data_IF_223294484551
#
_entry.id   IF_223294484551
#
_cell.length_a   1.000
_cell.length_b   1.000
_cell.length_c   1.000
_cell.angle_alpha   90.00
_cell.angle_beta   90.00
_cell.angle_gamma   90.00
#
_symmetry.space_group_name_H-M   'P 1'
#
loop_
_entity.id
_entity.type
_entity.pdbx_description
1 polymer ?
#
# COMPACT_ATOMS: atom_id res chain seq x y z
N UNK A 1 -61.17 16.94 66.47
CA UNK A 1 -59.53 16.42 66.83
C UNK A 1 -59.29 15.18 66.11
N UNK A 2 -58.88 14.44 65.71
CA UNK A 2 -57.58 14.43 64.44
C UNK A 2 -57.63 12.88 64.01
N UNK A 3 -58.39 13.34 62.70
CA UNK A 3 -57.72 12.07 62.00
C UNK A 3 -57.33 12.71 60.41
N UNK A 4 -56.95 13.98 60.26
CA UNK A 4 -56.20 14.46 58.90
C UNK A 4 -55.01 14.21 58.65
N UNK A 5 -54.14 13.77 60.18
CA UNK A 5 -52.96 13.64 59.79
C UNK A 5 -52.01 12.15 59.57
N UNK A 6 -52.85 10.88 59.34
CA UNK A 6 -52.24 9.97 59.22
C UNK A 6 -52.45 9.36 57.60
N UNK A 7 -53.15 10.17 56.88
CA UNK A 7 -53.55 9.95 55.35
C UNK A 7 -52.44 10.73 54.32
N UNK A 8 -51.88 11.76 55.02
CA UNK A 8 -50.66 12.72 54.74
C UNK A 8 -49.13 11.69 54.48
N UNK A 9 -48.86 11.25 55.74
CA UNK A 9 -47.63 10.23 55.87
C UNK A 9 -47.91 9.13 55.10
N UNK A 10 -49.06 8.68 54.62
CA UNK A 10 -48.97 7.35 54.05
C UNK A 10 -48.84 7.86 52.25
N UNK A 11 -49.58 9.47 52.09
CA UNK A 11 -49.69 9.32 50.73
C UNK A 11 -47.65 9.68 50.21
N UNK A 12 -47.42 10.39 51.40
CA UNK A 12 -45.81 10.82 51.07
C UNK A 12 -44.85 9.76 50.98
N UNK A 13 -45.44 8.80 51.67
CA UNK A 13 -44.16 7.31 51.54
C UNK A 13 -44.86 6.27 50.38
N UNK A 14 -45.94 6.37 50.33
CA UNK A 14 -46.03 5.61 48.47
C UNK A 14 -45.66 6.34 47.86
N UNK A 15 -45.72 7.62 47.61
CA UNK A 15 -44.56 8.33 46.82
C UNK A 15 -42.94 8.13 46.68
N UNK A 16 -42.96 7.93 47.65
CA UNK A 16 -40.93 8.05 47.66
C UNK A 16 -40.73 6.63 47.31
N UNK A 17 -41.49 5.66 48.00
CA UNK A 17 -41.42 3.56 47.12
C UNK A 17 -42.08 3.68 45.95
N UNK A 18 -42.73 4.77 45.21
CA UNK A 18 -42.68 4.44 43.49
C UNK A 18 -41.96 5.38 43.05
N UNK A 19 -40.89 5.99 43.57
CA UNK A 19 -39.89 6.83 42.91
C UNK A 19 -38.69 5.83 42.75
N UNK A 20 -38.14 5.06 43.78
CA UNK A 20 -37.32 4.39 44.36
C UNK A 20 -37.49 3.62 43.15
N UNK A 21 -38.45 2.54 43.14
CA UNK A 21 -38.62 1.23 42.44
C UNK A 21 -38.65 1.72 40.98
N UNK A 22 -38.87 3.26 40.59
CA UNK A 22 -38.50 3.36 39.22
C UNK A 22 -36.77 3.72 38.95
N UNK A 23 -36.18 4.38 39.99
CA UNK A 23 -35.27 4.25 39.45
C UNK A 23 -34.10 2.80 39.38
N UNK A 24 -34.78 2.02 40.67
CA UNK A 24 -33.68 0.71 40.72
C UNK A 24 -34.26 -0.37 39.74
N UNK A 25 -35.18 0.08 38.76
CA UNK A 25 -35.69 -0.65 37.07
C UNK A 25 -34.67 0.14 36.37
N UNK A 26 -34.48 1.12 36.20
CA UNK A 26 -33.30 1.74 35.27
C UNK A 26 -32.05 1.37 35.31
N UNK A 27 -31.62 1.28 36.72
CA UNK A 27 -30.42 0.77 36.70
C UNK A 27 -30.44 -0.93 36.16
N UNK A 28 -31.17 -1.45 36.53
CA UNK A 28 -30.84 -3.08 35.95
C UNK A 28 -31.29 -3.01 34.62
N UNK A 29 -31.74 -1.81 34.16
CA UNK A 29 -31.81 -2.42 32.79
C UNK A 29 -30.66 -1.89 31.96
N UNK A 30 -29.66 -0.64 32.42
CA UNK A 30 -28.37 -0.23 32.31
C UNK A 30 -27.14 -1.25 31.94
N UNK A 31 -27.43 -1.71 33.14
CA UNK A 31 -26.45 -2.61 33.88
C UNK A 31 -26.66 -4.22 32.37
N UNK A 32 -27.87 -4.49 32.04
CA UNK A 32 -27.73 -5.84 31.58
C UNK A 32 -27.64 -5.14 29.87
N UNK A 33 -27.31 -3.64 29.41
CA UNK A 33 -27.63 -2.97 28.12
C UNK A 33 -25.88 -3.67 27.96
N UNK A 34 -24.97 -2.65 28.85
CA UNK A 34 -23.47 -2.75 29.26
C UNK A 34 -23.12 -4.01 29.33
N UNK A 35 -23.52 -5.32 29.75
CA UNK A 35 -23.00 -6.47 29.94
C UNK A 35 -23.39 -7.17 28.48
N UNK A 36 -24.42 -6.59 27.77
CA UNK A 36 -24.30 -7.60 26.42
C UNK A 36 -23.74 -6.68 25.47
N UNK A 37 -23.34 -5.48 25.91
CA UNK A 37 -22.25 -4.97 24.53
C UNK A 37 -20.97 -5.24 24.82
N UNK A 38 -20.08 -5.72 26.62
CA UNK A 38 -19.03 -6.49 26.70
C UNK A 38 -19.06 -7.97 25.94
N UNK A 39 -20.13 -8.61 26.30
CA UNK A 39 -20.22 -9.87 25.83
C UNK A 39 -19.82 -10.20 24.30
N UNK A 40 -20.51 -9.09 23.50
CA UNK A 40 -20.55 -8.96 22.15
C UNK A 40 -18.90 -8.51 21.74
N UNK A 41 -18.08 -7.86 22.76
CA UNK A 41 -17.12 -6.76 22.60
C UNK A 41 -15.63 -8.04 22.48
N UNK A 42 -15.70 -8.93 23.72
CA UNK A 42 -14.92 -9.85 23.90
C UNK A 42 -14.84 -11.23 22.98
N UNK A 43 -16.45 -11.49 22.00
CA UNK A 43 -16.32 -12.35 21.36
C UNK A 43 -15.79 -12.01 19.94
N UNK A 44 -15.85 -10.77 19.61
CA UNK A 44 -15.27 -9.84 18.10
C UNK A 44 -13.82 -10.47 18.34
N UNK A 45 -13.48 -10.01 19.64
CA UNK A 45 -12.11 -9.81 19.73
C UNK A 45 -11.71 -11.15 19.31
N UNK A 46 -12.01 -12.35 20.52
CA UNK A 46 -11.78 -13.93 19.99
C UNK A 46 -11.94 -14.18 18.78
N UNK A 47 -12.73 -14.27 18.20
CA UNK A 47 -12.79 -14.47 16.79
C UNK A 47 -11.47 -13.90 15.98
N UNK A 48 -11.39 -12.69 16.15
CA UNK A 48 -10.21 -11.92 14.96
C UNK A 48 -9.04 -12.96 15.79
N UNK A 49 -8.65 -13.05 17.35
CA UNK A 49 -7.35 -14.20 17.33
C UNK A 49 -7.45 -15.51 16.87
N UNK A 50 -8.69 -16.07 16.75
CA UNK A 50 -8.59 -17.59 16.52
C UNK A 50 -8.61 -17.39 14.91
N UNK A 51 -9.01 -16.71 14.11
CA UNK A 51 -8.50 -16.33 12.76
C UNK A 51 -7.43 -16.05 12.28
N UNK A 52 -6.54 -14.91 13.35
CA UNK A 52 -4.97 -14.82 13.26
C UNK A 52 -4.33 -15.46 13.30
N UNK A 53 -4.71 -16.46 14.18
CA UNK A 53 -3.86 -18.18 14.85
C UNK A 53 -4.23 -18.94 13.18
N UNK A 54 -4.92 -19.11 12.69
CA UNK A 54 -5.46 -20.03 11.81
C UNK A 54 -4.98 -19.78 10.25
N UNK A 55 -3.98 -18.84 10.06
CA UNK A 55 -3.25 -18.83 8.87
C UNK A 55 -1.87 -19.00 8.58
N UNK A 56 -1.34 -20.10 9.26
CA UNK A 56 -0.38 -20.82 9.38
C UNK A 56 -0.21 -21.92 8.89
N UNK A 57 -1.29 -23.13 8.27
CA UNK A 57 -1.18 -24.46 8.24
C UNK A 57 -2.02 -24.30 7.28
N UNK A 58 -1.63 -24.39 6.06
CA UNK A 58 -2.42 -25.06 4.68
C UNK A 58 -0.47 -25.02 3.77
N UNK A 59 0.02 -26.36 4.16
CA UNK A 59 1.09 -26.80 3.29
C UNK A 59 0.28 -28.17 2.80
N UNK A 60 0.48 -28.10 1.22
CA UNK A 60 0.36 -29.34 0.62
C UNK A 60 0.60 -29.48 -0.53
N UNK A 61 1.86 -29.47 -1.10
CA UNK A 61 2.01 -30.53 -2.11
C UNK A 61 1.57 -30.05 -4.12
N UNK A 62 2.60 -29.53 -4.59
CA UNK A 62 3.18 -30.42 -5.98
C UNK A 62 4.44 -30.48 -6.26
N UNK A 63 4.26 -31.55 -7.11
CA UNK A 63 5.85 -32.30 -7.40
C UNK A 63 6.21 -31.07 -8.15
N UNK A 64 7.90 -31.62 -8.33
CA UNK A 64 9.18 -30.64 -9.42
C UNK A 64 8.83 -31.25 -10.88
N UNK A 65 9.41 -30.79 -11.57
CA UNK A 65 9.45 -30.69 -13.03
C UNK A 65 10.08 -30.08 -13.86
N UNK A 66 11.25 -30.48 -14.27
CA UNK A 66 11.88 -29.58 -15.17
C UNK A 66 12.89 -27.92 -15.10
N UNK A 67 13.87 -28.04 -14.98
CA UNK A 67 14.81 -26.79 -16.14
C UNK A 67 14.10 -26.87 -16.92
N UNK A 68 13.80 -24.76 -16.88
CA UNK A 68 14.12 -23.99 -17.81
C UNK A 68 13.54 -22.63 -17.64
N UNK A 69 14.74 -21.63 -17.07
CA UNK A 69 14.43 -20.24 -16.47
C UNK A 69 13.25 -19.59 -16.08
N UNK A 70 13.43 -20.03 -14.58
CA UNK A 70 12.78 -19.61 -13.44
C UNK A 70 12.31 -18.30 -14.04
N UNK A 71 11.53 -17.82 -14.18
CA UNK A 71 10.37 -16.68 -14.18
C UNK A 71 9.45 -16.75 -12.42
N UNK A 72 10.45 -16.63 -11.75
CA UNK A 72 9.54 -16.45 -10.41
C UNK A 72 8.21 -15.73 -11.07
N UNK A 73 7.25 -16.52 -10.75
CA UNK A 73 5.82 -15.62 -10.95
C UNK A 73 5.76 -15.75 -9.73
N UNK A 74 5.29 -14.40 -9.17
CA UNK A 74 5.45 -13.63 -7.65
C UNK A 74 4.04 -14.40 -6.86
N UNK A 75 4.16 -15.16 -5.93
CA UNK A 75 2.71 -15.47 -5.52
C UNK A 75 2.49 -14.21 -4.75
N UNK A 76 3.59 -12.97 -4.78
CA UNK A 76 3.39 -12.28 -4.08
C UNK A 76 2.32 -10.99 -5.03
N UNK A 77 1.24 -10.71 -4.23
CA UNK A 77 0.10 -9.23 -4.75
C UNK A 77 0.93 -8.03 -5.19
N UNK A 78 1.48 -7.94 -4.74
CA UNK A 78 2.13 -6.52 -4.80
C UNK A 78 2.82 -6.57 -6.38
N UNK A 79 3.67 -7.48 -6.49
CA UNK A 79 4.59 -7.64 -7.65
C UNK A 79 3.71 -7.72 -8.44
N UNK A 80 2.81 -9.53 -8.39
CA UNK A 80 2.06 -9.31 -9.67
C UNK A 80 1.17 -8.17 -9.85
N UNK A 81 0.66 -7.24 -9.36
CA UNK A 81 -0.52 -6.23 -9.51
C UNK A 81 0.63 -5.13 -10.39
N UNK A 82 2.09 -5.06 -9.93
CA UNK A 82 3.09 -4.26 -10.36
C UNK A 82 3.02 -4.23 -12.14
N UNK A 83 3.40 -5.67 -12.29
CA UNK A 83 3.55 -7.13 -13.49
C UNK A 83 2.67 -6.49 -14.37
N UNK A 84 1.10 -6.17 -14.41
CA UNK A 84 0.14 -6.38 -15.06
C UNK A 84 0.02 -5.33 -15.62
N UNK A 85 0.57 -4.17 -15.05
CA UNK A 85 0.02 -2.85 -15.25
C UNK A 85 1.49 -1.81 -15.93
N UNK A 86 2.50 -1.82 -14.72
CA UNK A 86 3.64 -0.95 -15.11
C UNK A 86 5.15 -1.53 -15.70
N UNK A 87 4.69 -3.30 -15.82
CA UNK A 87 6.19 -3.80 -15.80
C UNK A 87 5.84 -5.10 -17.29
N UNK A 88 4.94 -5.36 -18.07
CA UNK A 88 4.32 -6.19 -19.38
C UNK A 88 5.41 -6.80 -19.89
N UNK A 89 6.10 -6.59 -20.16
CA UNK A 89 7.46 -6.99 -21.18
C UNK A 89 8.25 -7.69 -20.39
N UNK A 90 8.32 -9.19 -21.28
CA UNK A 90 9.50 -9.70 -20.73
C UNK A 90 10.98 -9.31 -20.42
N UNK A 91 11.33 -8.38 -21.05
CA UNK A 91 12.40 -7.84 -20.39
C UNK A 91 12.35 -6.48 -19.04
N UNK A 92 11.06 -6.26 -19.33
CA UNK A 92 10.92 -5.61 -17.79
C UNK A 92 10.81 -6.76 -16.81
N UNK A 93 10.74 -7.78 -16.66
CA UNK A 93 10.41 -8.32 -15.64
C UNK A 93 11.88 -9.29 -15.17
N UNK A 94 12.45 -9.43 -16.32
CA UNK A 94 13.45 -10.14 -15.79
C UNK A 94 15.07 -8.85 -15.12
N UNK A 95 14.71 -7.66 -15.59
CA UNK A 95 15.26 -6.79 -14.93
C UNK A 95 14.71 -6.14 -13.71
N UNK A 96 14.11 -6.37 -13.39
CA UNK A 96 13.35 -5.94 -12.06
C UNK A 96 13.02 -7.35 -10.87
N UNK A 97 13.40 -8.62 -11.25
CA UNK A 97 13.70 -9.89 -10.72
C UNK A 97 14.99 -9.59 -9.55
N UNK A 98 15.84 -8.62 -9.96
CA UNK A 98 17.05 -8.36 -9.21
C UNK A 98 16.45 -7.66 -8.04
N UNK A 99 14.98 -6.93 -7.49
CA UNK A 99 14.71 -6.38 -6.75
C UNK A 99 14.10 -7.10 -6.12
N UNK A 100 13.69 -8.04 -6.57
CA UNK A 100 12.46 -8.92 -5.82
C UNK A 100 13.34 -10.08 -5.42
N UNK A 101 14.65 -10.70 -5.73
CA UNK A 101 15.01 -11.25 -4.82
C UNK A 101 16.06 -11.01 -3.69
N UNK A 102 15.73 -9.81 -3.30
CA UNK A 102 16.81 -9.12 -2.69
C UNK A 102 16.15 -8.39 -1.17
N UNK A 103 14.70 -8.45 -1.45
CA UNK A 103 14.03 -7.40 -0.53
C UNK A 103 12.63 -7.97 -0.67
N UNK A 104 11.95 -8.68 0.89
CA UNK A 104 10.54 -8.62 1.08
C UNK A 104 9.77 -7.69 0.73
N UNK A 105 8.72 -7.62 -0.41
CA UNK A 105 7.90 -6.90 -0.76
C UNK A 105 6.95 -7.04 -0.14
N UNK A 106 6.02 -5.95 0.51
CA UNK A 106 4.43 -5.76 0.55
C UNK A 106 3.54 -5.02 0.03
N UNK A 107 4.16 -3.90 -0.86
CA UNK A 107 3.20 -2.76 -1.22
C UNK A 107 3.86 -2.79 -2.73
N UNK A 108 3.24 -2.22 -3.70
CA UNK A 108 3.81 -1.61 -5.03
C UNK A 108 4.88 -0.34 -4.66
N UNK A 109 4.27 -0.01 -3.87
CA UNK A 109 4.59 1.57 -3.50
C UNK A 109 6.13 1.37 -3.43
N UNK A 110 6.74 -0.11 -2.76
CA UNK A 110 8.01 -0.50 -2.14
C UNK A 110 9.09 -0.65 -3.91
N UNK A 111 8.01 -1.25 -4.49
CA UNK A 111 8.22 -1.49 -5.81
C UNK A 111 9.02 -0.16 -6.95
N UNK A 112 8.15 0.77 -6.59
CA UNK A 112 8.29 1.79 -7.37
C UNK A 112 9.83 2.82 -6.61
N UNK A 113 9.62 2.80 -5.42
CA UNK A 113 10.96 3.47 -4.67
C UNK A 113 12.23 2.88 -5.05
N UNK A 114 12.24 1.05 -4.51
CA UNK A 114 12.93 0.21 -5.05
C UNK A 114 13.81 0.20 -6.16
N UNK A 115 12.84 0.46 -7.00
CA UNK A 115 13.29 0.52 -8.62
C UNK A 115 13.78 2.10 -8.81
N UNK A 116 13.45 2.97 -8.48
CA UNK A 116 14.03 4.53 -8.54
C UNK A 116 15.72 4.54 -7.61
N UNK A 117 15.72 3.71 -6.53
CA UNK A 117 16.78 3.32 -5.83
C UNK A 117 18.00 2.57 -6.61
N UNK A 118 17.73 1.77 -7.92
CA UNK A 118 18.39 0.65 -8.06
C UNK A 118 18.98 1.92 -9.22
N UNK A 119 18.21 2.37 -10.37
CA UNK A 119 18.61 3.66 -11.06
C UNK A 119 19.33 4.45 -10.54
N UNK A 120 19.25 4.75 -9.62
CA UNK A 120 20.27 6.07 -8.92
C UNK A 120 21.80 4.83 -8.22
N UNK A 121 21.50 4.14 -8.01
CA UNK A 121 22.69 3.21 -7.88
C UNK A 121 23.64 2.69 -9.55
N UNK A 122 22.58 2.63 -10.05
CA UNK A 122 23.38 1.91 -11.56
C UNK A 122 23.88 3.37 -12.87
N UNK A 123 22.94 4.36 -12.10
CA UNK A 123 23.74 5.95 -13.19
C UNK A 123 25.06 6.41 -12.18
N UNK A 124 24.97 6.09 -10.56
CA UNK A 124 26.21 6.63 -9.82
C UNK A 124 27.58 5.87 -10.42
N UNK A 125 27.37 4.28 -10.65
CA UNK A 125 28.35 3.54 -11.13
C UNK A 125 28.60 3.43 -12.58
N UNK A 126 27.42 4.19 -13.53
CA UNK A 126 28.22 4.30 -15.08
C UNK A 126 28.39 5.40 -15.01
N UNK A 127 28.43 6.30 -14.24
CA UNK A 127 29.11 7.53 -14.16
C UNK A 127 30.44 7.33 -13.89
N UNK A 128 30.79 6.52 -12.71
CA UNK A 128 32.40 6.16 -12.47
C UNK A 128 33.12 5.24 -13.78
N UNK A 129 32.69 4.07 -14.35
CA UNK A 129 33.02 3.72 -15.15
C UNK A 129 33.16 4.39 -16.33
N UNK A 130 32.58 5.89 -16.69
CA UNK A 130 32.63 6.48 -18.20
C UNK A 130 33.78 7.35 -17.47
N UNK A 131 33.70 7.29 -16.53
CA UNK A 131 34.97 8.49 -15.75
C UNK A 131 36.16 7.43 -16.31
N UNK A 132 36.21 6.51 -15.64
CA UNK A 132 37.28 5.35 -15.72
C UNK A 132 37.94 4.82 -17.01
N UNK A 133 37.21 4.99 -18.39
CA UNK A 133 37.33 4.44 -19.59
C UNK A 133 37.91 5.80 -20.49
N UNK A 134 37.83 6.58 -20.21
CA UNK A 134 38.19 7.68 -21.19
C UNK A 134 39.57 7.87 -21.76
N UNK A 135 39.03 7.34 -22.82
CA UNK A 135 40.23 7.38 -24.24
C UNK A 135 39.64 8.53 -24.88
N UNK A 136 40.68 9.72 -25.46
CA UNK A 136 41.14 10.55 -25.66
C UNK A 136 40.21 11.11 -27.01
N UNK A 137 39.65 10.09 -27.65
CA UNK A 137 38.42 10.72 -28.60
C UNK A 137 36.84 10.42 -28.43
N UNK A 138 36.65 8.79 -27.42
CA UNK A 138 35.65 8.85 -27.14
C UNK A 138 35.37 9.64 -26.42
N UNK A 139 36.00 10.51 -25.75
CA UNK A 139 35.67 11.42 -24.28
C UNK A 139 34.72 12.38 -24.25
N UNK A 140 34.53 13.27 -25.50
CA UNK A 140 33.04 13.96 -25.99
C UNK A 140 32.20 13.76 -25.63
N UNK A 141 32.05 12.47 -26.19
CA UNK A 141 30.69 11.54 -26.29
C UNK A 141 30.54 10.78 -24.88
N UNK A 142 31.39 10.60 -23.87
CA UNK A 142 31.02 10.19 -22.98
C UNK A 142 31.06 10.71 -21.70
N UNK A 143 31.92 12.36 -22.27
CA UNK A 143 31.26 13.32 -21.15
C UNK A 143 30.24 13.77 -21.39
N UNK A 144 29.75 13.75 -22.39
CA UNK A 144 27.62 14.49 -22.91
C UNK A 144 27.24 13.50 -21.62
N UNK A 145 27.30 12.21 -22.16
CA UNK A 145 26.67 11.08 -21.88
C UNK A 145 26.83 11.39 -20.12
N UNK A 146 27.90 11.52 -19.97
CA UNK A 146 27.96 11.44 -18.29
C UNK A 146 26.59 12.77 -17.42
N UNK A 147 27.40 13.74 -18.23
CA UNK A 147 26.47 14.82 -17.80
C UNK A 147 24.71 14.59 -17.83
N UNK A 148 24.66 14.06 -18.76
CA UNK A 148 23.10 13.59 -18.99
C UNK A 148 22.85 12.79 -17.79
N UNK A 149 23.09 11.46 -17.51
CA UNK A 149 23.16 11.25 -16.51
C UNK A 149 23.40 11.33 -15.51
N UNK A 150 24.06 12.67 -14.80
CA UNK A 150 24.60 13.08 -14.02
C UNK A 150 22.86 13.74 -13.56
N UNK A 151 22.28 14.37 -14.75
CA UNK A 151 20.83 15.36 -14.69
C UNK A 151 19.99 14.46 -14.44
N UNK A 152 19.86 12.87 -14.93
CA UNK A 152 19.34 12.31 -14.64
C UNK A 152 18.94 11.62 -12.97
N UNK A 153 20.26 11.75 -12.46
CA UNK A 153 20.38 11.28 -10.91
C UNK A 153 19.37 12.18 -9.71
N UNK A 154 19.93 13.05 -10.48
CA UNK A 154 19.72 14.24 -9.93
C UNK A 154 17.77 14.07 -9.62
N UNK A 155 17.18 14.52 -10.90
CA UNK A 155 15.61 13.73 -11.08
C UNK A 155 15.29 12.43 -10.33
N UNK A 156 15.93 11.76 -10.03
CA UNK A 156 15.90 10.88 -9.47
C UNK A 156 15.66 10.91 -8.17
N UNK A 157 16.75 11.31 -7.60
CA UNK A 157 17.05 11.75 -5.69
C UNK A 157 15.70 13.40 -5.50
N UNK A 158 15.23 13.74 -6.45
CA UNK A 158 14.30 15.01 -6.28
C UNK A 158 13.00 13.71 -6.10
N UNK A 159 13.06 13.14 -7.22
CA UNK A 159 11.38 12.28 -6.72
C UNK A 159 11.49 11.11 -5.17
N UNK A 160 13.01 10.88 -5.39
CA UNK A 160 12.97 10.06 -4.18
C UNK A 160 13.28 10.62 -2.52
N UNK A 161 13.46 12.55 -2.58
CA UNK A 161 13.29 13.15 -1.60
C UNK A 161 12.21 13.17 -1.03
N UNK A 162 10.63 13.45 -2.22
CA UNK A 162 9.00 12.90 -2.02
C UNK A 162 9.06 11.87 -1.52
N UNK A 163 9.49 10.59 -1.51
CA UNK A 163 8.92 9.65 -1.30
C UNK A 163 9.72 9.30 0.07
N UNK A 164 10.63 9.88 0.55
CA UNK A 164 11.10 9.75 2.16
C UNK A 164 10.55 10.37 2.98
N UNK A 165 9.72 12.05 2.60
CA UNK A 165 8.61 12.12 3.57
C UNK A 165 7.59 11.45 3.86
N UNK A 166 6.86 10.48 2.77
CA UNK A 166 5.43 9.80 2.96
C UNK A 166 5.82 9.22 1.24
N UNK A 167 6.62 7.50 1.83
CA UNK A 167 6.35 6.44 1.34
C UNK A 167 5.19 6.02 0.20
N UNK A 168 3.86 6.31 0.01
CA UNK A 168 3.13 6.00 -0.22
C UNK A 168 2.60 7.15 -1.22
N UNK A 169 2.36 6.34 -2.52
CA UNK A 169 2.27 7.28 -3.58
C UNK A 169 0.58 8.08 -3.54
N UNK A 170 -0.35 7.32 -3.34
CA UNK A 170 -1.62 7.66 -3.40
C UNK A 170 -2.04 8.94 -2.15
N UNK A 171 -0.87 9.06 -1.17
CA UNK A 171 -1.08 9.86 -0.01
C UNK A 171 -0.23 11.35 -0.70
N UNK A 172 0.07 11.72 -1.61
CA UNK A 172 1.01 12.62 -2.52
C UNK A 172 0.16 13.46 -2.49
N UNK A 173 -0.10 15.17 -2.69
CA UNK A 173 -0.87 15.64 -3.27
C UNK A 173 -0.34 15.71 -4.97
N UNK A 174 -1.58 15.77 -5.92
CA UNK A 174 -1.51 16.20 -7.01
C UNK A 174 -0.23 16.91 -7.63
N UNK A 175 -0.35 17.92 -7.15
CA UNK A 175 1.45 18.44 -7.19
C UNK A 175 2.39 17.91 -6.92
N UNK A 176 2.25 17.06 -6.29
CA UNK A 176 3.76 16.10 -6.03
C UNK A 176 3.73 15.24 -6.74
N UNK A 177 2.80 14.59 -7.29
CA UNK A 177 2.72 13.27 -8.15
C UNK A 177 2.84 14.50 -9.83
N UNK A 178 2.52 14.89 -10.22
CA UNK A 178 3.14 16.20 -10.93
C UNK A 178 4.22 16.15 -11.34
N UNK A 179 4.76 16.68 -10.34
CA UNK A 179 6.63 16.79 -10.02
C UNK A 179 7.10 15.72 -10.37
N UNK A 180 6.89 14.54 -9.68
CA UNK A 180 7.27 13.22 -9.80
C UNK A 180 7.51 12.55 -11.26
N UNK A 181 6.40 13.08 -12.45
CA UNK A 181 5.86 12.83 -13.26
C UNK A 181 7.01 13.43 -14.38
N UNK A 182 6.97 14.47 -14.09
CA UNK A 182 7.68 15.32 -14.85
C UNK A 182 9.18 15.26 -14.90
N UNK A 183 9.55 14.84 -13.71
CA UNK A 183 11.40 14.67 -12.65
C UNK A 183 11.56 13.12 -13.95
N UNK A 184 10.10 11.90 -13.49
CA UNK A 184 10.52 10.67 -14.10
C UNK A 184 11.04 10.69 -16.00
N UNK A 185 9.53 11.87 -16.54
CA UNK A 185 9.97 12.03 -17.92
C UNK A 185 11.38 12.27 -18.49
N UNK A 186 11.62 13.66 -17.39
CA UNK A 186 13.06 14.66 -17.75
C UNK A 186 14.12 13.54 -17.63
N UNK A 187 14.11 12.48 -16.53
CA UNK A 187 15.11 10.95 -16.65
C UNK A 187 15.18 10.37 -17.91
N UNK A 188 13.82 10.28 -17.93
CA UNK A 188 13.95 9.21 -19.63
C UNK A 188 14.70 9.77 -20.96
N UNK A 189 14.38 10.88 -20.88
CA UNK A 189 14.67 11.54 -22.30
C UNK A 189 16.20 12.21 -21.87
N UNK A 190 16.67 12.19 -20.70
CA UNK A 190 18.06 11.80 -20.31
C UNK A 190 19.26 10.83 -21.09
N UNK A 191 18.51 9.51 -20.53
CA UNK A 191 18.69 8.38 -21.09
C UNK A 191 19.19 8.53 -22.34
N UNK A 192 17.57 8.40 -23.00
CA UNK A 192 17.92 8.35 -24.31
C UNK A 192 18.55 9.23 -25.06
N UNK A 193 19.14 10.47 -24.91
CA UNK A 193 20.10 11.34 -25.23
C UNK A 193 20.99 11.00 -25.22
N UNK A 194 21.63 10.40 -23.80
CA UNK A 194 22.99 9.30 -23.73
C UNK A 194 22.98 8.36 -24.80
N UNK A 195 21.97 7.57 -24.79
CA UNK A 195 21.84 6.57 -25.80
C UNK A 195 22.28 6.85 -27.20
N UNK A 196 21.29 7.81 -27.92
CA UNK A 196 21.29 8.64 -28.72
C UNK A 196 22.91 8.97 -29.60
N UNK A 197 23.50 10.07 -28.33
CA UNK A 197 24.78 10.87 -28.41
C UNK A 197 25.63 9.03 -28.81
N UNK A 198 25.72 8.06 -27.77
CA UNK A 198 26.23 6.99 -27.55
C UNK A 198 26.05 6.03 -29.19
N UNK A 199 24.68 6.29 -30.15
CA UNK A 199 25.15 5.25 -31.51
C UNK A 199 25.51 6.14 -32.41
N UNK A 200 25.92 7.02 -32.62
CA UNK A 200 26.72 7.78 -33.17
C UNK A 200 28.05 7.97 -33.47
N UNK A 201 28.71 6.79 -32.24
CA UNK A 201 29.92 6.48 -32.33
C UNK A 201 30.14 5.62 -33.02
N UNK A 202 31.64 4.80 -33.27
CA UNK A 202 32.17 3.64 -33.90
C UNK A 202 31.91 2.51 -32.77
N UNK A 203 31.17 1.79 -32.66
CA UNK A 203 30.56 0.38 -31.92
C UNK A 203 32.29 0.00 -31.48
N UNK A 204 32.32 0.09 -30.04
CA UNK A 204 33.14 -0.63 -29.59
C UNK A 204 32.75 -1.24 -28.13
N UNK A 205 33.58 -1.90 -27.46
CA UNK A 205 32.90 -2.60 -26.40
C UNK A 205 32.65 -1.79 -25.13
N UNK A 206 33.09 -0.44 -25.32
CA UNK A 206 33.13 0.10 -24.22
C UNK A 206 31.81 0.85 -24.37
N UNK A 207 31.73 1.21 -25.59
CA UNK A 207 30.52 2.16 -26.13
C UNK A 207 28.79 1.15 -25.88
N UNK A 208 29.43 0.11 -26.53
CA UNK A 208 27.95 -1.06 -26.12
C UNK A 208 27.64 -1.60 -24.67
N UNK A 209 28.55 -1.89 -23.89
CA UNK A 209 28.78 -1.51 -22.70
C UNK A 209 28.18 -0.91 -22.09
N UNK A 210 28.23 0.38 -21.97
CA UNK A 210 27.67 1.59 -21.53
C UNK A 210 26.15 1.60 -21.78
N UNK A 211 25.82 1.74 -23.61
CA UNK A 211 24.21 1.93 -23.73
C UNK A 211 23.99 0.14 -23.28
N UNK A 212 24.32 -0.66 -23.35
CA UNK A 212 23.64 -1.95 -22.59
C UNK A 212 22.99 -1.05 -20.57
N UNK A 213 23.78 -0.78 -20.14
CA UNK A 213 23.70 -0.63 -18.88
C UNK A 213 22.74 0.87 -18.50
N UNK A 214 23.00 1.40 -19.64
CA UNK A 214 21.70 2.78 -19.94
C UNK A 214 20.52 2.30 -20.16
N UNK A 215 20.61 1.16 -20.66
CA UNK A 215 19.16 0.84 -21.12
C UNK A 215 18.70 0.18 -20.05
N UNK A 216 18.95 -0.89 -19.49
CA UNK A 216 18.82 -1.33 -18.13
C UNK A 216 18.27 -0.32 -16.94
N UNK A 217 19.03 0.73 -16.84
CA UNK A 217 18.18 1.94 -16.26
C UNK A 217 16.85 2.73 -16.98
N UNK A 218 16.83 2.69 -18.31
CA UNK A 218 16.05 3.40 -18.71
C UNK A 218 14.60 2.01 -18.27
N UNK A 219 14.66 0.51 -18.62
CA UNK A 219 13.58 0.03 -17.75
C UNK A 219 12.99 0.33 -16.25
N UNK A 220 13.93 0.21 -15.51
CA UNK A 220 13.54 0.58 -13.92
C UNK A 220 12.30 2.10 -13.71
N UNK A 221 13.20 3.11 -14.61
CA UNK A 221 12.56 4.20 -15.06
C UNK A 221 11.45 4.27 -15.18
N UNK A 222 11.50 3.94 -16.75
CA UNK A 222 10.26 3.67 -17.08
C UNK A 222 8.72 2.65 -16.40
N UNK A 223 9.19 1.85 -15.99
CA UNK A 223 8.34 0.75 -14.95
C UNK A 223 8.08 2.18 -13.85
N UNK A 224 8.88 2.73 -13.32
CA UNK A 224 8.24 3.88 -12.40
C UNK A 224 7.26 4.91 -12.83
N UNK A 225 7.83 5.03 -14.28
CA UNK A 225 6.59 6.55 -14.58
C UNK A 225 5.05 5.49 -14.73
N UNK A 226 5.37 4.29 -15.67
CA UNK A 226 4.10 3.43 -15.51
C UNK A 226 3.19 3.33 -14.11
N UNK A 227 3.79 2.83 -13.32
CA UNK A 227 3.94 3.00 -11.94
C UNK A 227 2.53 4.45 -11.47
N UNK A 228 2.94 5.26 -11.52
CA UNK A 228 2.41 6.60 -11.72
C UNK A 228 1.61 6.91 -12.39
N UNK A 229 1.83 7.07 -13.58
CA UNK A 229 0.15 6.58 -14.54
C UNK A 229 -0.63 5.74 -14.26
N UNK A 230 -0.70 4.49 -14.00
CA UNK A 230 -1.40 3.65 -13.47
C UNK A 230 -1.74 3.36 -11.99
N UNK A 231 -1.25 4.10 -11.11
CA UNK A 231 -1.66 3.73 -9.93
C UNK A 231 -2.63 3.63 -8.82
N UNK A 232 -3.57 4.06 -10.18
CA UNK A 232 -5.17 3.60 -9.69
C UNK A 232 -5.33 1.90 -9.62
N UNK A 233 -5.20 2.32 -10.42
CA UNK A 233 -5.44 0.10 -11.53
C UNK A 233 -4.32 -0.82 -10.74
N UNK A 234 -3.09 -0.33 -10.36
CA UNK A 234 -2.16 -1.36 -9.49
C UNK A 234 -2.78 -1.86 -8.49
N UNK A 235 -2.88 -0.40 -7.45
CA UNK A 235 -3.42 -0.58 -6.16
C UNK A 235 -4.68 -1.73 -5.85
N UNK A 236 -5.84 -1.38 -7.27
CA UNK A 236 -6.94 -1.86 -7.32
C UNK A 236 -6.80 -3.40 -7.41
N UNK A 237 -5.70 -3.52 -8.40
CA UNK A 237 -5.67 -5.17 -8.73
C UNK A 237 -4.93 -5.53 -7.33
N UNK A 238 -3.98 -4.98 -6.53
CA UNK A 238 -3.30 -4.90 -5.31
C UNK A 238 -3.96 -5.81 -4.89
N UNK A 239 -5.50 -4.28 -4.13
CA UNK A 239 -6.15 -5.09 -2.85
C UNK A 239 -7.29 -5.74 -3.59
N UNK A 240 -7.65 -6.09 -4.33
CA UNK A 240 -8.53 -7.20 -5.06
C UNK A 240 -7.76 -8.88 -5.09
N UNK A 241 -6.61 -8.94 -4.89
CA UNK A 241 -6.02 -9.84 -5.45
C UNK A 241 -5.58 -10.35 -3.45
N UNK A 242 -4.99 -9.55 -3.03
CA UNK A 242 -4.84 -9.40 -1.46
C UNK A 242 -6.08 -10.00 -0.59
N UNK A 243 -6.88 -9.25 -1.28
CA UNK A 243 -8.20 -9.18 -0.28
C UNK A 243 -9.57 -9.92 -0.74
N UNK A 244 -9.25 -10.32 -1.79
CA UNK A 244 -10.17 -10.70 -3.23
C UNK A 244 -10.63 -12.52 -3.09
N UNK A 245 -9.70 -13.45 -2.14
CA UNK A 245 -9.82 -14.47 -1.86
C UNK A 245 -10.53 -14.84 -0.87
N UNK A 246 -11.00 -14.17 -0.40
CA UNK A 246 -12.26 -14.58 1.01
C UNK A 246 -12.86 -13.16 1.41
N UNK A 247 -12.53 -11.89 1.45
CA UNK A 247 -13.26 -10.95 2.18
C UNK A 247 -14.46 -10.28 1.54
N UNK A 248 -14.76 -10.54 -0.04
CA UNK A 248 -15.85 -10.50 -0.86
C UNK A 248 -16.77 -10.37 -0.39
N UNK A 249 -17.17 -11.49 0.84
CA UNK A 249 -18.25 -12.11 1.10
C UNK A 249 -18.28 -10.57 2.83
N UNK A 250 -17.31 -10.75 3.41
CA UNK A 250 -17.48 -10.30 4.51
C UNK A 250 -17.59 -8.87 4.74
N UNK A 251 -16.93 -7.85 3.71
CA UNK A 251 -17.45 -6.35 4.17
C UNK A 251 -18.81 -6.12 3.90
N UNK A 252 -19.84 -7.16 3.28
CA UNK A 252 -21.27 -7.21 3.59
C UNK A 252 -21.82 -8.05 4.96
N UNK A 253 -21.12 -8.55 5.00
CA UNK A 253 -21.27 -9.46 6.40
C UNK A 253 -21.39 -8.38 7.62
N UNK A 254 -19.97 -7.40 7.63
CA UNK A 254 -19.03 -6.43 8.49
C UNK A 254 -20.21 -5.49 8.28
N UNK A 255 -20.44 -4.81 7.55
CA UNK A 255 -21.49 -3.39 7.22
C UNK A 255 -22.88 -4.67 7.53
N UNK A 256 -23.17 -5.62 7.14
CA UNK A 256 -24.51 -5.90 8.33
C UNK A 256 -24.63 -6.21 9.75
N UNK A 257 -23.54 -6.22 10.20
CA UNK A 257 -23.21 -6.45 11.71
C UNK A 257 -22.85 -5.18 12.26
N UNK A 258 -22.37 -4.52 11.97
CA UNK A 258 -22.44 -2.75 12.00
C UNK A 258 -24.05 -2.14 11.93
N UNK A 259 -24.71 -2.53 10.88
CA UNK A 259 -25.86 -2.01 10.42
C UNK A 259 -26.98 -2.46 11.60
N UNK A 260 -26.72 -4.03 11.63
CA UNK A 260 -27.41 -4.50 12.62
C UNK A 260 -27.44 -3.98 14.07
N UNK A 261 -25.90 -3.82 14.71
CA UNK A 261 -25.75 -3.37 15.59
C UNK A 261 -26.07 -1.85 15.95
N UNK A 262 -26.19 -0.82 15.04
CA UNK A 262 -26.87 0.41 15.29
C UNK A 262 -28.04 0.69 15.00
N UNK A 263 -29.04 -0.47 14.39
CA UNK A 263 -30.77 -0.68 14.57
C UNK A 263 -30.63 -1.17 16.03
N UNK A 264 -29.69 -1.92 16.74
CA UNK A 264 -30.39 -2.82 17.53
C UNK A 264 -30.15 -1.36 19.19
N UNK A 265 -28.89 -0.34 18.75
CA UNK A 265 -28.76 1.03 19.40
C UNK A 265 -29.90 1.43 19.01
N UNK A 266 -30.48 1.68 18.33
CA UNK A 266 -31.16 3.05 17.68
C UNK A 266 -32.48 2.27 18.69
N UNK A 267 -32.95 1.40 18.26
CA UNK A 267 -34.32 1.13 18.95
C UNK A 267 -34.22 0.38 20.37
N UNK A 268 -32.78 0.32 20.98
CA UNK A 268 -32.60 0.76 22.52
C UNK A 268 -33.05 2.03 22.89
N UNK A 269 -31.94 3.25 21.94
CA UNK A 269 -32.60 4.64 22.64
C UNK A 269 -33.82 4.85 22.31
N UNK A 270 -34.52 4.61 21.42
CA UNK A 270 -36.59 4.76 21.31
C UNK A 270 -36.99 3.94 22.42
N UNK A 271 -36.57 3.28 22.89
CA UNK A 271 -37.44 2.36 24.04
C UNK A 271 -37.40 2.80 25.35
N UNK A 272 -36.53 3.49 25.37
CA UNK A 272 -36.02 4.13 26.68
C UNK A 272 -36.66 5.66 26.64
N UNK A 273 -36.65 6.56 25.87
CA UNK A 273 -37.28 7.88 25.67
C UNK A 273 -38.74 7.40 25.12
N UNK A 274 -39.01 6.41 24.51
CA UNK A 274 -40.53 6.54 24.26
C UNK A 274 -41.64 5.76 25.37
N UNK A 275 -40.60 5.92 26.71
CA UNK A 275 -41.47 5.03 28.01
C UNK A 275 -41.52 6.18 28.95
N UNK A 276 -41.14 7.69 28.21
CA UNK A 276 -41.25 8.79 29.47
C UNK A 276 -42.45 9.28 28.71
#
# INVERSE_FOLDING_TARGET
MEPAKNNRHKTMQAEEDATLSKFRRRNKILIIIFLSFFISLILIISALIIHLMHVDDDDDQSSPQSDDDHIIIPHNPAIQAYYSSACYTHLCRRTLNSIFTTNSISDPNQIFTLSLQTASKHLRNLTSLISSNSVEKADITFKKCSNFLGHAMSRINDTLAIMRVNPFVGWQSDEQRSEMMNWIMAVEENLESCIDDLRDQVESTAVSEVRGKVSEVQVYVSSSGAFLLGYAEIMQEFWSTSFGGGWGMDFKFAFGLYGLQLVFIVSLFWSLFRSR
#
